data_IF_011529940077
#
_entry.id   IF_011529940077
#
_cell.length_a   1.000
_cell.length_b   1.000
_cell.length_c   1.000
_cell.angle_alpha   90.00
_cell.angle_beta   90.00
_cell.angle_gamma   90.00
#
_symmetry.space_group_name_H-M   'P 1'
#
loop_
_entity.id
_entity.type
_entity.pdbx_description
1 polymer ?
#
# COMPACT_ATOMS: atom_id res chain seq x y z
N UNK A 1 6.22 6.96 26.02
CA UNK A 1 5.35 7.73 24.96
C UNK A 1 4.76 6.35 24.00
N UNK A 2 4.04 6.25 24.07
CA UNK A 2 2.84 5.46 23.26
C UNK A 2 3.36 4.65 22.46
N UNK A 3 3.46 3.73 21.34
CA UNK A 3 3.71 3.40 20.56
C UNK A 3 2.49 3.79 19.22
N UNK A 4 2.67 4.04 18.07
CA UNK A 4 2.26 4.60 17.16
C UNK A 4 1.13 3.45 16.70
N UNK A 5 -0.25 3.70 16.04
CA UNK A 5 -1.63 2.66 15.75
C UNK A 5 -0.67 1.96 14.16
N UNK A 6 -0.56 0.80 14.00
CA UNK A 6 0.47 0.06 13.27
C UNK A 6 0.09 1.11 11.79
N UNK A 7 -1.37 1.57 11.29
CA UNK A 7 -1.32 2.20 10.41
C UNK A 7 -0.78 3.82 10.08
N UNK A 8 -0.25 4.50 11.31
CA UNK A 8 0.62 5.59 11.55
C UNK A 8 1.36 5.13 11.07
N UNK A 9 2.11 4.07 11.73
CA UNK A 9 3.50 3.51 11.45
C UNK A 9 3.55 3.25 9.88
N UNK A 10 2.81 3.16 9.20
CA UNK A 10 2.87 2.22 7.86
C UNK A 10 3.11 3.74 6.79
N UNK A 11 2.09 4.60 7.43
CA UNK A 11 1.92 6.27 6.70
C UNK A 11 3.24 6.98 6.53
N UNK A 12 3.91 6.76 7.97
CA UNK A 12 5.62 7.11 8.38
C UNK A 12 6.35 6.91 7.86
N UNK A 13 6.30 5.33 7.53
CA UNK A 13 7.13 4.28 6.61
C UNK A 13 7.23 4.57 5.33
N UNK A 14 6.03 5.31 4.38
CA UNK A 14 5.77 5.20 2.89
C UNK A 14 6.21 6.42 2.65
N UNK A 15 5.71 7.77 3.89
CA UNK A 15 6.32 8.73 4.01
C UNK A 15 8.02 9.13 3.63
N UNK A 16 8.71 8.51 4.45
CA UNK A 16 10.30 8.32 4.38
C UNK A 16 10.88 7.85 2.89
N UNK A 17 10.17 6.56 2.39
CA UNK A 17 10.18 6.14 1.46
C UNK A 17 10.50 6.94 0.43
N UNK A 18 9.43 7.64 0.33
CA UNK A 18 9.03 8.52 -1.44
C UNK A 18 10.32 9.52 -1.26
N UNK A 19 10.49 10.43 0.01
CA UNK A 19 11.39 11.19 0.08
C UNK A 19 13.02 10.24 0.17
N UNK A 20 13.35 9.82 0.12
CA UNK A 20 14.07 8.94 0.68
C UNK A 20 15.19 7.77 -0.35
N UNK A 21 14.11 7.42 -0.98
CA UNK A 21 14.17 6.15 -1.65
C UNK A 21 13.91 6.50 -3.49
N UNK A 22 14.78 6.60 -4.30
CA UNK A 22 14.45 7.31 -5.68
C UNK A 22 13.61 6.41 -6.59
N UNK A 23 13.46 5.31 -6.49
CA UNK A 23 12.00 4.41 -7.63
C UNK A 23 11.23 4.73 -6.48
N UNK A 24 10.90 4.83 -5.16
CA UNK A 24 9.66 4.98 -4.20
C UNK A 24 9.12 6.52 -4.55
N UNK A 25 10.02 7.73 -4.42
CA UNK A 25 9.48 8.75 -5.12
C UNK A 25 9.24 8.85 -6.53
N UNK A 26 9.84 8.30 -7.31
CA UNK A 26 9.19 8.44 -8.73
C UNK A 26 7.98 7.66 -9.20
N UNK A 27 7.24 7.06 -8.29
CA UNK A 27 5.85 6.27 -8.30
C UNK A 27 4.79 7.10 -8.68
N UNK A 28 4.12 7.36 -9.37
CA UNK A 28 2.75 8.29 -9.54
C UNK A 28 1.66 7.14 -9.49
N UNK A 29 0.49 7.93 -9.64
CA UNK A 29 -0.69 7.44 -9.77
C UNK A 29 -1.00 6.08 -10.56
N UNK A 30 -0.73 6.93 -12.11
CA UNK A 30 -0.54 5.86 -12.96
C UNK A 30 0.51 4.73 -13.27
N UNK A 31 1.32 4.88 -12.49
CA UNK A 31 2.20 4.14 -12.55
C UNK A 31 1.87 2.85 -11.54
N UNK A 32 1.17 3.13 -10.46
CA UNK A 32 0.55 2.26 -9.45
C UNK A 32 -0.86 1.63 -9.99
N UNK A 33 -1.73 1.81 -11.06
CA UNK A 33 -2.38 1.30 -11.70
C UNK A 33 -2.27 -0.49 -11.73
N UNK A 34 -1.11 -0.68 -12.45
CA UNK A 34 -0.82 -1.96 -12.77
C UNK A 34 -0.79 -3.12 -11.06
N UNK A 35 0.37 -2.53 -10.57
CA UNK A 35 0.09 -3.23 -8.99
C UNK A 35 -1.34 -3.04 -8.08
N UNK A 36 -1.87 -1.94 -8.40
CA UNK A 36 -3.21 -1.82 -7.46
C UNK A 36 -4.06 -2.74 -8.16
N UNK A 37 -4.47 -3.11 -9.28
CA UNK A 37 -4.95 -4.31 -10.11
C UNK A 37 -4.68 -5.40 -9.53
N UNK A 38 -3.23 -5.89 -10.04
CA UNK A 38 -2.69 -7.21 -9.31
C UNK A 38 -2.86 -7.73 -8.38
N UNK A 39 -2.99 -6.49 -7.03
CA UNK A 39 -3.25 -6.98 -5.59
C UNK A 39 -4.81 -7.15 -5.52
N UNK A 40 -5.57 -6.50 -5.92
CA UNK A 40 -6.82 -6.52 -5.96
C UNK A 40 -7.21 -8.10 -6.77
N UNK A 41 -6.32 -8.48 -7.48
CA UNK A 41 -6.59 -9.55 -8.23
C UNK A 41 -6.54 -11.16 -7.14
N UNK A 42 -4.94 -10.78 -6.42
CA UNK A 42 -4.62 -12.21 -5.96
C UNK A 42 -5.58 -12.05 -4.59
N UNK A 43 -5.91 -10.85 -4.03
CA UNK A 43 -6.71 -10.79 -2.85
C UNK A 43 -8.43 -11.75 -3.02
N UNK A 44 -8.57 -11.45 -4.37
CA UNK A 44 -9.78 -12.28 -4.59
C UNK A 44 -9.57 -13.47 -5.17
N UNK A 45 -8.19 -14.31 -5.56
CA UNK A 45 -8.23 -15.50 -5.68
C UNK A 45 -7.88 -15.70 -4.56
N UNK A 46 -7.31 -15.54 -3.64
CA UNK A 46 -7.03 -16.00 -1.71
C UNK A 46 -8.54 -16.35 -1.57
N UNK A 47 -9.47 -15.35 -1.58
CA UNK A 47 -10.77 -15.76 -1.05
C UNK A 47 -11.08 -16.89 -2.51
N UNK A 48 -11.65 -16.85 -3.44
CA UNK A 48 -12.12 -18.05 -4.22
C UNK A 48 -11.09 -19.05 -4.10
N UNK A 49 -10.05 -19.59 -3.44
CA UNK A 49 -9.49 -20.54 -3.68
C UNK A 49 -9.05 -20.96 -2.25
N UNK A 50 -10.02 -20.53 -1.10
CA UNK A 50 -10.34 -20.70 0.35
C UNK A 50 -9.11 -20.72 0.94
N UNK A 51 -7.96 -20.38 0.35
CA UNK A 51 -6.86 -19.99 0.98
C UNK A 51 -7.28 -19.48 2.32
N UNK A 52 -5.79 -19.92 3.62
CA UNK A 52 -5.64 -19.53 4.65
C UNK A 52 -5.41 -18.19 5.04
N UNK A 53 -6.16 -17.60 6.33
CA UNK A 53 -5.60 -15.96 6.76
C UNK A 53 -4.69 -15.57 6.81
N UNK A 54 -3.63 -16.00 7.32
CA UNK A 54 -2.32 -15.50 7.06
C UNK A 54 -1.94 -14.85 5.53
N UNK A 55 -2.18 -16.09 4.68
CA UNK A 55 -2.04 -15.55 3.08
C UNK A 55 -2.93 -14.12 2.87
N UNK A 56 -4.32 -14.42 3.15
CA UNK A 56 -5.53 -13.52 2.75
C UNK A 56 -5.31 -11.95 3.57
N UNK A 57 -4.67 -11.86 4.31
CA UNK A 57 -3.69 -11.18 5.91
C UNK A 57 -2.67 -10.30 4.71
N UNK A 58 -1.85 -10.95 4.06
CA UNK A 58 -1.10 -10.57 3.41
C UNK A 58 -1.35 -9.40 1.99
N UNK A 59 -2.56 -10.17 1.11
CA UNK A 59 -2.90 -9.66 -0.19
C UNK A 59 -3.34 -8.11 0.40
N UNK A 60 -4.22 -8.33 1.42
CA UNK A 60 -5.02 -7.33 2.19
C UNK A 60 -3.87 -6.24 2.46
N UNK A 61 -2.63 -6.52 3.47
CA UNK A 61 -2.09 -5.74 3.48
C UNK A 61 -1.46 -5.12 2.33
N UNK A 62 -1.05 -5.59 0.84
CA UNK A 62 -0.48 -5.07 -0.01
C UNK A 62 -1.52 -4.07 -0.80
N UNK A 63 -2.83 -4.50 -0.70
CA UNK A 63 -4.12 -3.52 -0.98
C UNK A 63 -3.58 -2.41 -0.16
N UNK A 64 -3.68 -2.29 0.90
CA UNK A 64 -3.58 -1.47 1.60
C UNK A 64 -2.85 -0.56 1.57
N UNK A 65 -1.37 -1.08 1.04
CA UNK A 65 0.05 -0.62 1.20
C UNK A 65 -0.18 0.20 0.17
N UNK A 66 -1.45 0.27 -1.60
CA UNK A 66 -1.31 0.86 -2.58
C UNK A 66 -2.57 2.03 -1.99
N UNK A 67 -3.54 1.68 -1.33
CA UNK A 67 -4.73 2.98 -0.60
C UNK A 67 -3.40 4.08 0.12
N UNK A 68 -1.98 3.41 0.48
CA UNK A 68 -1.58 4.42 1.77
C UNK A 68 -0.40 5.51 0.37
N UNK A 69 -0.10 4.79 -0.29
CA UNK A 69 0.86 5.30 -1.77
C UNK A 69 0.20 6.28 -2.60
N UNK A 70 -1.37 5.73 -2.91
CA UNK A 70 -2.32 6.93 -3.51
C UNK A 70 -2.93 7.86 -3.04
N UNK A 71 -3.06 7.97 -0.92
CA UNK A 71 -3.53 9.12 -0.55
C UNK A 71 -2.40 10.13 -0.20
N UNK A 72 -0.68 9.25 -0.18
CA UNK A 72 0.49 10.02 -0.22
C UNK A 72 0.48 10.57 -1.14
N UNK A 73 0.26 10.28 -2.40
CA UNK A 73 0.68 11.09 -3.43
C UNK A 73 -0.49 12.21 -3.33
N UNK A 74 -1.81 11.86 -3.22
CA UNK A 74 -2.52 13.05 -3.31
C UNK A 74 -2.41 14.19 -2.06
N UNK A 75 -1.95 14.12 -1.15
CA UNK A 75 -1.12 14.59 0.03
C UNK A 75 -0.03 16.12 -0.59
N UNK A 76 1.25 14.75 -1.10
CA UNK A 76 2.02 15.39 -1.86
C UNK A 76 1.27 16.85 -2.82
N UNK A 77 0.03 16.84 -3.28
CA UNK A 77 -0.37 17.73 -4.20
C UNK A 77 -0.80 18.64 -4.04
N UNK A 78 -1.19 18.63 -3.05
CA UNK A 78 -2.32 19.50 -1.86
C UNK A 78 -3.65 18.94 -1.94
N UNK A 79 -3.90 17.64 -2.21
CA UNK A 79 -5.39 17.57 -1.87
C UNK A 79 -5.25 16.23 -1.44
#
# INVERSE_FOLDING_TARGET
>A
MAEPAPVERLLGIVAQLREHCPWMGALTHASLVEYLLEEAFEVAETIETGADDAELRGELGDVLLQVVLHARLAEERGT
#
